data_IF_999575905214
#
_entry.id   IF_999575905214
#
_cell.length_a   1.000
_cell.length_b   1.000
_cell.length_c   1.000
_cell.angle_alpha   90.00
_cell.angle_beta   90.00
_cell.angle_gamma   90.00
#
_symmetry.space_group_name_H-M   'P 1'
#
loop_
_entity.id
_entity.type
_entity.pdbx_description
1 polymer ?
#
# COMPACT_ATOMS: atom_id res chain seq x y z
N UNK A 1 -8.39 -19.63 -35.20
CA UNK A 1 -7.96 -18.07 -34.79
C UNK A 1 -5.81 -18.56 -34.96
N UNK A 2 -5.42 -17.21 -35.53
CA UNK A 2 -4.18 -17.41 -35.68
C UNK A 2 -3.41 -17.21 -34.86
N UNK A 3 -2.27 -18.13 -34.96
CA UNK A 3 -1.06 -17.58 -34.04
C UNK A 3 -0.79 -16.19 -33.44
N UNK A 4 -1.16 -15.44 -34.19
CA UNK A 4 -0.77 -14.07 -34.12
C UNK A 4 -2.06 -13.43 -33.06
N UNK A 5 -3.26 -13.74 -33.33
CA UNK A 5 -4.29 -13.54 -32.90
C UNK A 5 -3.96 -14.07 -31.37
N UNK A 6 -4.00 -15.30 -31.09
CA UNK A 6 -3.60 -16.03 -29.66
C UNK A 6 -2.75 -14.85 -29.28
N UNK A 7 -1.47 -14.59 -29.66
CA UNK A 7 -0.47 -13.61 -29.44
C UNK A 7 -1.04 -12.42 -28.83
N UNK A 8 -1.65 -11.71 -29.12
CA UNK A 8 -2.37 -10.58 -28.82
C UNK A 8 -3.26 -10.92 -27.99
N UNK A 9 -4.35 -11.96 -27.83
CA UNK A 9 -4.67 -11.57 -26.65
C UNK A 9 -4.21 -12.28 -25.23
N UNK A 10 -3.08 -13.08 -25.49
CA UNK A 10 -1.99 -13.12 -24.36
C UNK A 10 -1.57 -12.02 -23.87
N UNK A 11 -0.92 -10.79 -24.60
CA UNK A 11 -0.38 -9.45 -24.25
C UNK A 11 -1.54 -8.73 -23.89
N UNK A 12 -2.87 -8.96 -24.17
CA UNK A 12 -3.69 -7.85 -23.64
C UNK A 12 -3.98 -8.62 -22.28
N UNK A 13 -4.44 -9.31 -22.21
CA UNK A 13 -4.37 -9.94 -20.41
C UNK A 13 -3.64 -9.69 -19.60
N UNK A 14 -2.53 -9.68 -20.01
CA UNK A 14 -1.25 -9.41 -19.08
C UNK A 14 -1.10 -7.87 -19.10
N UNK A 15 -1.59 -7.11 -19.96
CA UNK A 15 -1.51 -5.61 -19.46
C UNK A 15 -2.45 -5.44 -18.69
N UNK A 16 -3.80 -5.63 -18.89
CA UNK A 16 -4.86 -5.49 -17.88
C UNK A 16 -4.73 -6.36 -16.62
N UNK A 17 -4.27 -7.43 -16.34
CA UNK A 17 -3.71 -7.94 -15.42
C UNK A 17 -2.77 -7.09 -14.26
N UNK A 18 -1.49 -6.29 -15.02
CA UNK A 18 -0.73 -5.73 -14.56
C UNK A 18 -1.43 -4.41 -14.10
N UNK A 19 -2.10 -3.39 -15.11
CA UNK A 19 -3.40 -1.92 -15.04
C UNK A 19 -3.68 -2.29 -13.53
N UNK A 20 -4.60 -3.18 -13.40
CA UNK A 20 -5.30 -3.93 -12.37
C UNK A 20 -4.58 -4.29 -10.76
N UNK A 21 -3.72 -4.77 -10.88
CA UNK A 21 -2.77 -5.47 -9.49
C UNK A 21 -2.24 -3.60 -9.09
N UNK A 22 -1.73 -3.12 -10.00
CA UNK A 22 -1.17 -1.42 -9.57
C UNK A 22 -1.94 -0.52 -9.19
N UNK A 23 -3.34 -0.57 -9.80
CA UNK A 23 -4.29 0.02 -9.98
C UNK A 23 -5.55 -0.24 -9.37
N UNK A 24 -6.06 -1.38 -9.17
CA UNK A 24 -6.91 -2.00 -8.91
C UNK A 24 -7.64 -1.64 -7.41
N UNK A 25 -7.38 -0.63 -6.71
CA UNK A 25 -7.51 -0.17 -5.37
C UNK A 25 -7.88 -0.78 -4.49
N UNK A 26 -7.00 -0.59 -2.92
CA UNK A 26 -7.46 -1.64 -1.95
C UNK A 26 -8.46 -0.90 -1.58
N UNK A 27 -9.06 -1.88 -0.41
CA UNK A 27 -10.33 -1.98 0.07
C UNK A 27 -10.20 -1.16 1.29
N UNK A 28 -10.18 0.36 1.26
CA UNK A 28 -9.94 1.41 2.49
C UNK A 28 -11.09 1.54 2.60
N UNK A 29 -11.65 1.16 4.50
CA UNK A 29 -13.12 1.75 5.56
C UNK A 29 -13.40 3.37 5.00
N UNK A 30 -14.63 2.87 4.49
CA UNK A 30 -15.33 4.08 4.72
C UNK A 30 -15.07 5.47 5.11
N UNK A 31 -14.54 6.24 4.74
CA UNK A 31 -13.89 7.83 5.47
C UNK A 31 -12.18 7.65 5.86
N UNK A 32 -11.66 6.90 5.71
CA UNK A 32 -10.12 7.06 5.42
C UNK A 32 -9.53 7.07 4.31
N UNK A 33 -8.39 7.56 4.24
CA UNK A 33 -7.59 8.16 3.05
C UNK A 33 -6.47 6.64 2.93
N UNK A 34 -6.74 6.19 1.63
CA UNK A 34 -5.65 4.95 1.58
C UNK A 34 -4.18 5.21 2.78
N UNK A 35 -3.77 4.59 3.18
CA UNK A 35 -2.36 4.24 3.14
C UNK A 35 -1.48 3.90 1.67
N UNK A 36 -1.58 5.20 0.99
CA UNK A 36 -1.00 4.93 -0.07
C UNK A 36 0.47 4.86 -0.20
N UNK A 37 1.45 4.96 1.24
CA UNK A 37 3.23 5.18 1.09
C UNK A 37 3.44 4.86 2.87
N UNK A 38 3.71 3.93 3.43
CA UNK A 38 4.24 4.00 4.57
C UNK A 38 5.80 3.77 4.27
N UNK A 39 6.70 5.21 4.62
CA UNK A 39 8.13 5.16 4.33
C UNK A 39 8.96 5.20 5.74
N UNK A 40 9.94 4.62 5.91
CA UNK A 40 10.84 5.29 7.34
C UNK A 40 11.07 6.49 7.76
N UNK A 41 10.97 7.01 6.58
CA UNK A 41 10.82 9.03 7.15
C UNK A 41 10.16 9.46 7.86
N UNK A 42 8.65 8.75 7.95
CA UNK A 42 7.03 9.13 8.46
C UNK A 42 7.17 8.43 10.29
N UNK A 43 8.14 7.55 10.18
CA UNK A 43 8.72 7.44 11.61
C UNK A 43 9.53 8.19 12.39
N UNK A 44 9.96 9.28 11.55
CA UNK A 44 10.75 10.17 12.45
C UNK A 44 10.44 10.77 13.51
N UNK A 45 9.30 11.48 12.94
CA UNK A 45 9.06 12.00 13.85
C UNK A 45 7.85 11.29 15.85
N UNK A 46 7.65 10.36 15.30
CA UNK A 46 7.07 9.07 16.34
C UNK A 46 8.22 9.05 17.05
N UNK A 47 9.51 8.76 16.42
CA UNK A 47 10.80 8.16 17.03
C UNK A 47 11.92 9.41 17.99
N UNK A 48 11.26 10.52 17.44
CA UNK A 48 11.55 11.81 18.28
C UNK A 48 10.82 12.06 19.56
N UNK A 49 9.30 12.05 19.10
CA UNK A 49 8.73 12.48 20.39
C UNK A 49 8.68 11.54 21.05
N UNK A 50 8.60 10.12 20.91
CA UNK A 50 8.50 8.77 21.35
C UNK A 50 10.14 8.70 22.69
N UNK A 51 11.24 9.34 22.28
CA UNK A 51 12.42 9.51 22.63
C UNK A 51 12.42 10.31 23.20
N UNK A 52 11.59 11.75 23.34
CA UNK A 52 12.13 13.01 24.12
C UNK A 52 11.36 12.81 25.48
N UNK A 53 11.03 11.57 26.12
CA UNK A 53 10.17 11.61 27.56
C UNK A 53 10.77 10.24 27.91
N UNK A 54 12.20 9.82 28.39
CA UNK A 54 12.66 8.51 28.72
C UNK A 54 11.84 8.11 30.14
N UNK A 55 11.71 8.57 30.74
CA UNK A 55 11.09 8.24 32.32
C UNK A 55 9.57 8.29 31.90
N UNK A 56 8.64 8.24 31.06
CA UNK A 56 7.13 8.94 30.76
C UNK A 56 7.21 7.55 30.50
N UNK A 57 5.49 6.72 31.00
CA UNK A 57 4.87 5.66 30.31
C UNK A 57 4.31 5.89 29.03
N UNK A 58 4.91 4.58 28.10
CA UNK A 58 4.32 5.01 26.40
C UNK A 58 3.57 3.96 26.11
N UNK A 59 2.56 4.47 25.40
CA UNK A 59 1.43 3.12 24.50
C UNK A 59 1.98 3.29 23.24
N UNK A 60 2.37 2.42 22.59
CA UNK A 60 2.43 2.19 20.75
C UNK A 60 1.04 1.18 20.40
N UNK A 61 0.59 2.49 19.45
CA UNK A 61 -0.65 1.33 18.66
C UNK A 61 -0.14 1.16 17.81
N UNK A 62 -0.11 -0.38 17.36
CA UNK A 62 -0.10 -0.89 15.51
C UNK A 62 -1.26 -1.12 15.18
N UNK A 63 -1.80 -0.60 14.10
CA UNK A 63 -2.70 -0.77 13.13
C UNK A 63 -2.40 -1.63 12.32
N UNK A 64 -3.10 -2.82 11.99
CA UNK A 64 -3.19 -3.72 11.28
C UNK A 64 -3.67 -3.45 9.55
N UNK A 65 -2.81 -3.05 8.20
CA UNK A 65 -3.33 -2.95 7.40
C UNK A 65 -5.01 -4.13 6.82
N UNK A 66 -5.77 -3.59 6.92
CA UNK A 66 -7.10 -4.00 6.22
C UNK A 66 -7.46 -3.84 4.77
#
# INVERSE_FOLDING_TARGET
MNRKQILLVVVLLVVFGAVYYFYGGHSTPKGQQPLVSFSSGDLTALKTAFNASPSSTRVVVMLSPT
#
